data_IF_261410448369
#
_entry.id   IF_261410448369
#
_cell.length_a   1.000
_cell.length_b   1.000
_cell.length_c   1.000
_cell.angle_alpha   90.00
_cell.angle_beta   90.00
_cell.angle_gamma   90.00
#
_symmetry.space_group_name_H-M   'P 1'
#
loop_
_entity.id
_entity.type
_entity.pdbx_description
1 polymer ?
#
# COMPACT_ATOMS: atom_id res chain seq x y z
N UNK A 1 -0.24 -7.08 -24.78
CA UNK A 1 0.58 -7.37 -25.33
C UNK A 1 1.77 -7.05 -24.84
N UNK A 2 3.67 -7.10 -24.91
CA UNK A 2 4.10 -7.04 -24.06
C UNK A 2 4.68 -5.64 -24.41
N UNK A 3 5.19 -4.38 -23.51
CA UNK A 3 5.32 -3.57 -23.24
C UNK A 3 6.13 -3.25 -24.71
N UNK A 4 7.30 -4.21 -25.10
CA UNK A 4 7.93 -3.97 -26.33
C UNK A 4 7.11 -4.12 -27.42
N UNK A 5 6.46 -5.03 -27.62
CA UNK A 5 5.38 -5.35 -28.77
C UNK A 5 4.50 -3.76 -29.19
N UNK A 6 3.74 -3.02 -28.12
CA UNK A 6 3.39 -1.96 -28.03
C UNK A 6 4.14 -0.97 -28.75
N UNK A 7 6.01 -0.80 -28.86
CA UNK A 7 6.35 -0.05 -28.91
C UNK A 7 6.54 -0.23 -30.13
N UNK A 8 6.36 -1.35 -30.87
CA UNK A 8 6.61 -1.74 -32.00
C UNK A 8 5.90 -1.48 -32.85
N UNK A 9 4.68 -1.43 -32.25
CA UNK A 9 3.54 -1.07 -33.00
C UNK A 9 3.42 0.35 -33.54
N UNK A 10 3.77 1.61 -32.31
CA UNK A 10 4.22 2.59 -32.02
C UNK A 10 4.77 3.05 -33.44
N UNK A 11 5.82 2.51 -33.41
CA UNK A 11 6.86 3.00 -34.25
C UNK A 11 6.50 2.46 -35.36
N UNK A 12 5.93 1.39 -36.06
CA UNK A 12 5.96 1.32 -37.63
C UNK A 12 4.51 1.92 -37.69
N UNK A 13 3.68 2.32 -36.98
CA UNK A 13 2.75 3.27 -37.27
C UNK A 13 3.40 4.49 -37.93
N UNK A 14 4.42 5.00 -37.06
CA UNK A 14 5.03 6.72 -37.10
C UNK A 14 5.85 6.53 -38.53
N UNK A 15 6.38 5.25 -38.46
CA UNK A 15 7.19 5.22 -39.61
C UNK A 15 6.19 5.66 -41.01
N UNK A 16 5.76 4.28 -41.31
CA UNK A 16 4.18 4.97 -42.60
C UNK A 16 3.90 5.98 -42.59
N UNK A 17 3.31 6.64 -41.30
CA UNK A 17 3.13 8.15 -41.32
C UNK A 17 4.27 9.38 -42.04
N UNK A 18 5.74 8.54 -41.81
CA UNK A 18 6.57 9.72 -41.78
C UNK A 18 7.24 9.54 -43.91
N UNK A 19 7.07 8.14 -43.95
CA UNK A 19 6.68 8.28 -45.57
C UNK A 19 5.82 8.81 -46.36
N UNK A 20 4.95 9.78 -45.53
CA UNK A 20 4.10 10.81 -46.21
C UNK A 20 3.25 10.81 -47.56
N UNK A 21 2.54 9.29 -47.58
CA UNK A 21 2.57 8.44 -48.80
C UNK A 21 0.86 9.50 -48.83
N UNK A 22 0.43 9.37 -50.08
CA UNK A 22 -0.96 9.76 -50.41
C UNK A 22 -2.09 8.94 -50.12
N UNK A 23 -2.88 9.43 -49.71
CA UNK A 23 -4.10 8.93 -49.47
C UNK A 23 -5.55 8.96 -50.12
N UNK A 24 -5.54 7.96 -50.96
CA UNK A 24 -6.40 7.83 -52.34
C UNK A 24 -7.92 6.83 -51.59
N UNK A 25 -8.49 7.71 -52.38
CA UNK A 25 -10.06 7.61 -52.04
C UNK A 25 -11.02 6.93 -53.65
N UNK A 26 -11.34 5.89 -53.89
CA UNK A 26 -12.04 5.17 -54.89
C UNK A 26 -13.21 4.56 -55.04
N UNK A 27 -14.14 5.07 -55.96
CA UNK A 27 -15.62 4.15 -55.33
C UNK A 27 -15.99 2.84 -56.93
N UNK A 28 -15.49 1.56 -55.99
CA UNK A 28 -16.05 0.39 -57.05
C UNK A 28 -16.47 -0.42 -56.61
N UNK A 29 -16.75 -1.50 -57.73
CA UNK A 29 -17.09 -2.53 -57.04
C UNK A 29 -17.13 -3.52 -55.99
N UNK A 30 -17.61 -4.18 -55.16
CA UNK A 30 -17.44 -5.01 -53.38
C UNK A 30 -16.07 -5.83 -54.48
N UNK A 31 -16.70 -6.49 -55.36
CA UNK A 31 -15.81 -7.95 -56.02
C UNK A 31 -14.35 -7.59 -56.34
N UNK A 32 -14.19 -5.84 -57.35
CA UNK A 32 -12.90 -5.33 -57.72
C UNK A 32 -12.08 -5.08 -56.37
N UNK A 33 -13.25 -4.41 -55.03
CA UNK A 33 -12.04 -4.19 -54.16
C UNK A 33 -11.60 -5.39 -53.14
N UNK A 34 -12.38 -5.91 -52.96
CA UNK A 34 -11.65 -7.89 -52.61
C UNK A 34 -10.42 -8.18 -53.57
N UNK A 35 -10.43 -7.70 -54.57
CA UNK A 35 -9.26 -8.21 -55.78
C UNK A 35 -8.16 -7.33 -55.72
N UNK A 36 -8.84 -6.05 -54.93
CA UNK A 36 -7.44 -4.98 -55.06
C UNK A 36 -6.47 -5.53 -53.29
N UNK A 37 -7.44 -6.39 -52.60
CA UNK A 37 -6.36 -6.83 -51.13
C UNK A 37 -7.37 -6.27 -50.45
N UNK A 38 -8.43 -5.41 -50.80
CA UNK A 38 -9.04 -4.10 -49.76
C UNK A 38 -9.35 -4.71 -48.58
N UNK A 39 -8.97 -4.52 -47.12
CA UNK A 39 -9.50 -5.64 -45.85
C UNK A 39 -10.65 -4.69 -45.67
N UNK A 40 -12.13 -5.77 -45.35
CA UNK A 40 -13.26 -5.67 -44.28
C UNK A 40 -13.16 -5.69 -43.21
N UNK A 41 -13.67 -5.08 -42.56
CA UNK A 41 -14.23 -4.95 -41.49
C UNK A 41 -15.29 -6.31 -41.05
N UNK A 42 -14.84 -7.12 -40.14
CA UNK A 42 -15.42 -8.32 -39.91
C UNK A 42 -16.90 -7.97 -38.81
N UNK A 43 -17.74 -8.30 -39.87
CA UNK A 43 -19.15 -8.10 -39.48
C UNK A 43 -20.17 -7.26 -39.73
N UNK A 44 -19.79 -6.76 -41.13
CA UNK A 44 -20.52 -5.48 -41.69
C UNK A 44 -21.45 -6.11 -42.71
N UNK A 45 -21.97 -6.31 -43.25
CA UNK A 45 -22.93 -5.95 -44.43
C UNK A 45 -22.51 -4.74 -45.35
N UNK A 46 -22.05 -4.76 -46.62
CA UNK A 46 -22.07 -3.78 -47.78
C UNK A 46 -22.50 -3.95 -48.83
N UNK A 47 -22.30 -2.84 -49.47
CA UNK A 47 -23.64 -2.39 -50.76
C UNK A 47 -22.45 -2.69 -52.01
N UNK A 48 -23.23 -3.23 -52.72
CA UNK A 48 -22.76 -3.58 -54.58
C UNK A 48 -21.48 -2.63 -54.82
N UNK A 49 -21.25 -1.24 -54.69
CA UNK A 49 -20.45 -0.25 -54.61
C UNK A 49 -20.36 0.48 -53.05
N UNK A 50 -18.82 -0.07 -52.95
CA UNK A 50 -17.84 0.61 -51.41
C UNK A 50 -17.21 1.34 -52.13
N UNK A 51 -17.04 1.95 -51.33
CA UNK A 51 -15.51 2.91 -51.43
C UNK A 51 -14.53 2.51 -50.56
N UNK A 52 -13.52 2.46 -51.22
CA UNK A 52 -12.15 1.79 -51.26
C UNK A 52 -10.86 3.15 -50.85
N UNK A 53 -10.80 3.08 -49.81
CA UNK A 53 -9.41 3.86 -49.05
C UNK A 53 -8.00 3.45 -49.20
N UNK A 54 -6.97 3.62 -49.67
CA UNK A 54 -5.57 3.16 -50.13
C UNK A 54 -5.09 4.51 -49.40
N UNK A 55 -3.71 3.96 -48.31
CA UNK A 55 -2.64 4.67 -47.85
C UNK A 55 -1.66 3.82 -48.55
N UNK A 56 -0.88 4.49 -49.45
CA UNK A 56 0.18 4.44 -50.60
C UNK A 56 0.13 2.73 -50.73
N UNK A 57 0.85 1.94 -50.25
CA UNK A 57 0.93 0.57 -50.73
C UNK A 57 1.06 -0.29 -49.31
N UNK A 58 0.77 -0.14 -48.00
CA UNK A 58 0.69 -0.07 -46.87
C UNK A 58 -0.47 -0.96 -46.10
N UNK A 59 -1.25 0.27 -46.61
CA UNK A 59 -3.09 -0.20 -46.04
C UNK A 59 -4.02 0.45 -47.17
N UNK A 60 -4.85 -0.87 -47.16
CA UNK A 60 -5.96 -0.84 -48.29
C UNK A 60 -7.66 -1.45 -47.89
N UNK A 61 -8.48 -0.37 -47.61
CA UNK A 61 -9.44 -0.51 -46.73
C UNK A 61 -11.03 -0.40 -47.24
N UNK A 62 -12.24 -0.55 -46.59
CA UNK A 62 -13.26 -0.19 -47.15
C UNK A 62 -14.09 0.98 -45.90
N UNK A 63 -13.67 2.00 -46.58
CA UNK A 63 -13.69 3.45 -45.08
C UNK A 63 -14.78 4.02 -45.55
N UNK A 64 -15.86 4.56 -45.23
CA UNK A 64 -16.74 5.67 -45.56
C UNK A 64 -16.40 7.16 -45.21
N UNK A 65 -15.20 7.07 -44.18
CA UNK A 65 -15.28 8.17 -43.37
C UNK A 65 -14.35 9.16 -44.20
N UNK A 66 -14.38 10.68 -43.04
CA UNK A 66 -13.43 11.62 -43.60
C UNK A 66 -11.56 11.16 -43.25
N UNK A 67 -10.64 11.51 -44.10
CA UNK A 67 -9.89 11.26 -44.27
C UNK A 67 -8.45 12.70 -44.46
N UNK A 68 -7.28 12.56 -43.91
CA UNK A 68 -6.53 13.11 -44.24
C UNK A 68 -5.81 13.30 -45.88
N UNK A 69 -4.65 14.02 -46.36
CA UNK A 69 -4.50 14.02 -47.69
C UNK A 69 -3.73 13.13 -47.79
N UNK A 70 -2.84 13.41 -46.95
CA UNK A 70 -1.19 12.01 -47.40
C UNK A 70 -1.28 11.36 -45.69
N UNK A 71 -0.26 10.54 -45.48
CA UNK A 71 0.12 9.67 -44.32
C UNK A 71 0.57 10.87 -43.08
N UNK A 72 1.04 11.69 -43.90
CA UNK A 72 2.10 12.77 -42.64
C UNK A 72 1.24 14.07 -42.49
N UNK A 73 0.16 14.37 -43.01
CA UNK A 73 -1.08 15.44 -42.15
C UNK A 73 -1.30 14.72 -40.81
N UNK A 74 -1.11 13.33 -40.61
CA UNK A 74 -1.89 12.79 -38.86
C UNK A 74 -0.65 13.16 -38.47
N UNK A 75 0.80 13.37 -38.41
CA UNK A 75 1.61 14.03 -37.52
C UNK A 75 1.89 12.91 -36.45
N UNK A 76 2.05 13.21 -35.61
CA UNK A 76 2.54 11.98 -34.27
C UNK A 76 1.67 11.02 -33.66
N UNK A 77 1.83 9.36 -34.06
CA UNK A 77 1.05 8.35 -33.33
C UNK A 77 1.34 8.14 -31.98
N UNK A 78 0.58 8.05 -30.78
CA UNK A 78 1.17 8.02 -29.95
C UNK A 78 0.09 6.87 -28.99
N UNK A 79 -0.14 5.70 -28.71
CA UNK A 79 -0.30 4.87 -27.65
C UNK A 79 -0.84 5.41 -26.32
N UNK A 80 -1.85 5.28 -25.49
CA UNK A 80 -2.32 6.05 -24.59
C UNK A 80 -2.19 5.12 -23.73
N UNK A 81 -3.15 3.55 -24.12
CA UNK A 81 -3.39 2.44 -23.27
C UNK A 81 -3.65 1.41 -24.05
N UNK A 82 -3.77 0.12 -23.22
CA UNK A 82 -3.39 -1.02 -24.15
C UNK A 82 -4.40 -1.71 -23.24
N UNK A 83 -5.43 -2.69 -22.93
CA UNK A 83 -6.29 -3.48 -22.34
C UNK A 83 -7.07 -4.72 -22.72
N UNK A 84 -6.73 -5.61 -22.40
CA UNK A 84 -7.92 -6.80 -22.81
C UNK A 84 -9.36 -6.89 -22.34
N UNK A 85 -10.37 -6.66 -23.44
CA UNK A 85 -11.66 -6.74 -23.28
C UNK A 85 -12.38 -8.51 -23.58
N UNK A 86 -11.86 -9.08 -23.65
CA UNK A 86 -12.43 -10.73 -24.17
C UNK A 86 -11.25 -11.74 -24.52
N UNK A 87 -11.38 -12.93 -24.24
CA UNK A 87 -10.50 -13.95 -24.98
C UNK A 87 -9.76 -13.44 -26.21
N UNK A 88 -8.73 -13.38 -26.49
CA UNK A 88 -8.12 -13.00 -27.84
C UNK A 88 -8.30 -11.48 -28.25
N UNK A 89 -9.04 -10.57 -27.77
CA UNK A 89 -9.11 -9.54 -28.08
C UNK A 89 -8.83 -8.40 -27.17
N UNK A 90 -7.57 -7.56 -27.67
CA UNK A 90 -6.97 -6.08 -26.95
C UNK A 90 -7.95 -5.16 -27.90
N UNK A 91 -8.34 -4.31 -27.00
CA UNK A 91 -8.56 -2.69 -26.66
C UNK A 91 -6.68 -1.66 -26.90
N UNK A 92 -6.61 -1.04 -27.97
CA UNK A 92 -5.45 0.00 -28.03
C UNK A 92 -6.27 1.37 -28.15
N UNK A 93 -5.80 2.59 -27.12
CA UNK A 93 -6.26 3.57 -27.34
C UNK A 93 -5.11 4.42 -27.95
N UNK A 94 -5.32 5.21 -28.55
CA UNK A 94 -3.96 5.99 -29.31
C UNK A 94 -4.75 7.35 -29.88
N UNK A 95 -3.70 8.53 -29.36
CA UNK A 95 -4.07 9.81 -30.23
C UNK A 95 -3.25 10.33 -31.66
N UNK A 96 -3.49 11.24 -32.06
CA UNK A 96 -2.53 11.68 -33.28
C UNK A 96 -2.49 13.01 -33.04
N UNK A 97 -1.27 13.65 -33.94
CA UNK A 97 -1.18 15.42 -34.08
C UNK A 97 -1.10 15.69 -32.49
N UNK A 98 -2.21 17.12 -32.75
CA UNK A 98 -1.89 17.80 -31.08
C UNK A 98 -2.53 16.72 -30.15
N UNK A 99 -3.10 16.13 -30.10
CA UNK A 99 -3.71 15.08 -29.19
C UNK A 99 -2.30 14.53 -28.60
N UNK A 100 -1.60 14.07 -29.22
CA UNK A 100 0.00 12.75 -29.08
C UNK A 100 0.84 14.07 -28.70
N UNK A 101 0.90 14.95 -29.01
CA UNK A 101 1.67 16.20 -28.53
C UNK A 101 1.40 17.23 -27.04
N UNK A 102 0.16 16.86 -26.88
CA UNK A 102 -0.38 17.46 -25.77
C UNK A 102 0.24 16.11 -24.46
N UNK A 103 -0.54 14.79 -25.47
CA UNK A 103 0.07 13.58 -24.49
C UNK A 103 1.44 13.89 -24.11
N UNK A 104 2.51 13.63 -24.61
CA UNK A 104 3.59 14.11 -24.58
C UNK A 104 5.03 15.16 -23.89
N UNK A 105 4.21 16.42 -24.02
CA UNK A 105 4.07 17.70 -22.93
C UNK A 105 3.76 17.22 -21.39
N UNK A 106 2.48 16.66 -21.08
CA UNK A 106 1.65 16.78 -19.94
C UNK A 106 2.51 15.25 -19.51
N UNK A 107 3.48 14.41 -20.35
CA UNK A 107 4.39 13.22 -19.67
C UNK A 107 5.36 14.19 -19.17
N UNK A 108 5.91 15.09 -19.72
CA UNK A 108 7.40 15.75 -19.87
C UNK A 108 6.91 16.51 -18.55
N UNK A 109 5.94 17.22 -18.24
CA UNK A 109 5.55 18.31 -17.48
C UNK A 109 5.49 17.23 -15.80
N UNK A 110 4.94 16.53 -15.36
CA UNK A 110 4.61 15.63 -14.42
C UNK A 110 6.19 14.67 -14.17
N UNK A 111 6.92 14.44 -14.88
CA UNK A 111 8.44 13.91 -15.00
C UNK A 111 9.29 15.08 -13.87
N UNK A 112 8.98 16.26 -14.73
CA UNK A 112 9.88 17.56 -14.51
C UNK A 112 9.26 17.73 -12.67
N UNK A 113 8.05 17.74 -12.92
CA UNK A 113 7.59 18.07 -11.06
C UNK A 113 7.79 17.18 -10.08
N UNK A 114 8.23 15.81 -10.31
CA UNK A 114 8.70 14.70 -9.40
C UNK A 114 9.97 14.93 -9.22
N UNK A 115 10.51 15.60 -10.72
CA UNK A 115 12.24 15.87 -10.27
C UNK A 115 12.43 17.21 -9.43
N UNK A 116 11.53 18.15 -9.43
CA UNK A 116 11.76 19.51 -8.85
C UNK A 116 11.47 18.50 -7.28
N UNK A 117 10.52 17.46 -6.96
CA UNK A 117 10.09 17.62 -5.76
C UNK A 117 11.40 16.78 -4.71
N UNK A 118 12.13 16.05 -5.79
CA UNK A 118 13.44 15.16 -5.33
C UNK A 118 14.12 15.97 -6.03
N UNK A 119 14.42 17.32 -5.91
CA UNK A 119 16.08 18.45 -5.81
C UNK A 119 16.34 17.34 -6.99
N UNK A 120 16.38 16.85 -8.01
CA UNK A 120 17.09 15.91 -9.21
C UNK A 120 16.65 16.25 -10.54
N UNK A 121 16.83 15.81 -11.52
CA UNK A 121 16.60 16.09 -13.23
C UNK A 121 15.77 14.81 -13.45
N UNK A 122 15.95 15.06 -15.11
CA UNK A 122 15.26 13.90 -15.83
C UNK A 122 16.35 12.41 -15.94
N UNK A 123 17.81 13.14 -15.98
CA UNK A 123 18.97 11.58 -15.73
C UNK A 123 19.06 10.85 -14.39
N UNK A 124 18.98 11.98 -13.46
CA UNK A 124 18.85 10.95 -12.08
C UNK A 124 17.67 10.90 -11.45
N UNK A 125 16.72 11.28 -11.93
CA UNK A 125 15.13 11.09 -11.28
C UNK A 125 14.90 9.62 -10.71
N UNK A 126 15.29 8.31 -11.74
CA UNK A 126 15.69 7.24 -11.04
C UNK A 126 16.33 6.90 -9.60
N UNK A 127 17.57 7.70 -9.89
CA UNK A 127 18.48 7.25 -8.67
C UNK A 127 17.76 7.96 -7.02
N UNK A 128 17.00 9.25 -7.25
CA UNK A 128 16.70 10.44 -6.68
C UNK A 128 15.53 9.26 -5.36
N UNK A 129 14.52 8.64 -6.92
CA UNK A 129 13.53 7.97 -6.07
C UNK A 129 14.04 6.73 -4.55
N UNK A 130 14.99 6.11 -5.62
CA UNK A 130 15.53 5.04 -4.79
C UNK A 130 16.31 5.21 -3.52
N UNK A 131 16.82 6.43 -3.90
CA UNK A 131 17.96 7.00 -2.67
C UNK A 131 16.56 7.33 -1.25
N UNK A 132 15.24 8.08 -2.03
CA UNK A 132 14.08 8.12 -0.55
C UNK A 132 13.58 6.76 -0.21
N UNK A 133 13.60 6.22 -1.10
CA UNK A 133 13.30 5.13 -0.67
C UNK A 133 13.46 3.73 0.28
N UNK A 134 15.59 4.25 0.50
CA UNK A 134 16.10 3.58 1.19
C UNK A 134 16.26 4.28 2.54
N UNK A 135 16.18 5.93 2.33
CA UNK A 135 16.39 6.51 3.30
C UNK A 135 15.53 6.45 4.21
N UNK A 136 13.79 6.17 3.69
CA UNK A 136 12.72 5.57 4.39
C UNK A 136 12.65 4.50 5.01
N UNK A 137 13.16 3.69 4.24
CA UNK A 137 13.82 2.01 5.27
C UNK A 137 14.43 2.73 6.57
N UNK A 138 15.62 3.15 6.10
CA UNK A 138 16.77 3.44 7.02
C UNK A 138 16.09 3.71 8.27
N UNK A 139 15.20 5.01 8.46
CA UNK A 139 14.23 5.77 9.21
C UNK A 139 13.44 5.09 9.43
N UNK A 140 12.88 3.80 9.12
CA UNK A 140 11.82 3.29 9.53
C UNK A 140 12.47 2.23 10.82
N UNK A 141 13.71 2.00 10.45
CA UNK A 141 14.59 1.32 11.14
C UNK A 141 15.05 1.87 12.48
N UNK A 142 15.53 2.96 12.18
CA UNK A 142 16.29 3.69 13.03
C UNK A 142 15.24 4.50 14.22
N UNK A 143 14.20 4.59 13.82
CA UNK A 143 12.91 4.70 14.73
C UNK A 143 12.29 3.39 15.69
N UNK A 144 12.55 2.13 14.88
CA UNK A 144 12.08 1.09 15.67
C UNK A 144 13.15 0.82 17.08
N UNK A 145 14.61 0.99 16.53
CA UNK A 145 15.48 0.85 17.43
C UNK A 145 15.69 1.94 18.88
N UNK A 146 14.91 2.74 18.19
CA UNK A 146 14.68 4.23 19.34
C UNK A 146 14.00 3.79 20.18
N UNK A 147 12.78 3.06 19.55
CA UNK A 147 11.74 2.94 20.50
C UNK A 147 12.09 1.95 21.34
N UNK A 148 12.41 0.59 20.79
CA UNK A 148 13.15 -0.44 21.43
C UNK A 148 13.95 0.13 22.83
N UNK A 149 14.65 0.85 22.65
CA UNK A 149 15.94 1.44 23.56
C UNK A 149 14.82 2.32 24.69
N UNK A 150 14.40 3.05 24.19
CA UNK A 150 13.33 3.48 24.95
C UNK A 150 12.39 3.03 25.97
N UNK A 151 12.11 1.90 25.49
CA UNK A 151 11.07 0.44 26.55
C UNK A 151 11.85 0.21 26.81
N UNK A 152 13.03 -0.21 26.74
CA UNK A 152 14.45 -0.85 27.63
C UNK A 152 14.67 -0.24 29.03
N UNK A 153 14.42 1.18 28.69
CA UNK A 153 14.75 2.21 29.95
C UNK A 153 14.15 2.43 30.81
N UNK A 154 12.69 2.09 30.16
CA UNK A 154 11.19 2.58 30.77
C UNK A 154 11.51 1.02 31.63
N UNK A 155 11.57 -0.11 30.88
CA UNK A 155 11.49 -1.12 32.14
C UNK A 155 12.42 -1.19 33.37
N UNK A 156 14.18 -0.72 32.79
CA UNK A 156 14.89 -0.61 33.98
C UNK A 156 14.29 0.42 34.71
N UNK A 157 13.58 1.59 34.38
CA UNK A 157 12.72 2.79 35.98
C UNK A 157 11.61 1.95 36.65
N UNK A 158 11.05 1.02 35.64
CA UNK A 158 9.81 0.45 36.86
C UNK A 158 10.12 -0.66 37.53
N UNK A 159 10.82 -1.12 37.51
CA UNK A 159 11.78 -2.27 38.16
C UNK A 159 12.25 -1.96 39.75
N UNK A 160 12.71 -0.50 39.85
CA UNK A 160 12.58 0.08 41.14
C UNK A 160 11.65 0.66 41.75
N UNK A 161 10.10 0.71 41.09
CA UNK A 161 8.79 0.85 41.50
C UNK A 161 8.30 -0.21 41.88
N UNK A 162 8.85 -1.50 41.80
CA UNK A 162 7.99 -2.43 41.94
C UNK A 162 8.01 -2.66 43.89
N UNK A 163 6.67 -3.45 44.38
CA UNK A 163 6.15 -2.87 45.68
C UNK A 163 5.96 -4.53 46.44
N UNK A 164 6.71 -4.63 47.75
CA UNK A 164 6.81 -6.26 48.05
C UNK A 164 5.51 -6.61 48.64
N UNK A 165 4.65 -7.58 48.35
CA UNK A 165 3.47 -8.23 49.05
C UNK A 165 3.60 -9.83 49.22
N UNK A 166 4.13 -10.30 50.31
CA UNK A 166 3.99 -11.23 50.86
C UNK A 166 5.20 -12.12 50.49
N UNK A 167 6.26 -11.57 49.69
CA UNK A 167 7.37 -11.70 49.37
C UNK A 167 7.10 -12.21 47.79
N UNK A 168 6.38 -11.46 47.14
CA UNK A 168 6.22 -11.33 45.75
C UNK A 168 5.79 -10.36 44.98
N UNK A 169 6.66 -9.76 44.43
CA UNK A 169 6.54 -8.14 43.86
C UNK A 169 5.90 -7.91 42.95
N UNK A 170 5.03 -7.05 43.33
CA UNK A 170 3.74 -6.16 42.19
C UNK A 170 4.22 -4.86 42.09
N UNK A 171 3.85 -5.23 40.44
CA UNK A 171 4.29 -3.65 39.82
C UNK A 171 2.82 -3.54 39.02
N UNK A 172 2.69 -1.83 38.82
CA UNK A 172 1.33 -1.74 38.22
C UNK A 172 1.43 -0.21 38.07
N UNK A 173 1.57 0.29 36.67
CA UNK A 173 2.22 1.09 35.68
C UNK A 173 1.50 1.52 34.70
N UNK A 174 0.78 3.07 34.58
CA UNK A 174 0.50 3.21 32.91
C UNK A 174 1.53 3.63 31.95
N UNK A 175 1.92 3.85 30.83
CA UNK A 175 3.04 3.98 30.52
C UNK A 175 2.20 4.76 28.97
N UNK A 176 3.38 5.95 29.17
CA UNK A 176 2.54 6.97 27.96
C UNK A 176 3.43 6.95 27.22
N UNK A 177 2.82 6.81 25.31
CA UNK A 177 3.65 6.51 24.09
C UNK A 177 4.48 5.23 23.94
N UNK A 178 3.97 4.30 24.66
CA UNK A 178 4.26 2.74 24.10
C UNK A 178 3.33 2.77 23.51
N UNK A 179 3.66 1.31 22.62
CA UNK A 179 2.53 0.96 21.56
C UNK A 179 2.62 -0.26 22.42
N UNK A 180 1.04 -1.10 22.15
CA UNK A 180 0.82 -2.13 22.71
C UNK A 180 1.59 -3.78 22.42
N UNK A 181 2.12 -3.68 21.19
CA UNK A 181 2.86 -4.76 21.25
C UNK A 181 4.19 -4.65 21.72
N UNK A 182 4.49 -3.66 22.31
CA UNK A 182 6.26 -3.63 23.28
C UNK A 182 5.36 -4.32 24.61
N UNK A 183 4.37 -3.90 24.91
CA UNK A 183 4.29 -4.17 26.68
C UNK A 183 4.30 -5.74 27.09
N UNK A 184 4.45 -6.58 26.46
CA UNK A 184 4.63 -8.00 25.78
C UNK A 184 6.07 -8.13 26.32
N UNK A 185 6.84 -7.88 25.55
CA UNK A 185 8.56 -7.59 25.69
C UNK A 185 8.85 -7.20 26.84
N UNK A 186 7.94 -5.87 27.52
CA UNK A 186 8.57 -5.31 29.04
C UNK A 186 8.21 -5.97 30.08
N UNK A 187 6.97 -6.92 30.03
CA UNK A 187 6.42 -7.40 30.80
C UNK A 187 7.46 -8.63 31.16
N UNK A 188 7.60 -9.49 30.20
CA UNK A 188 8.85 -10.41 29.98
C UNK A 188 10.11 -10.29 30.42
N UNK A 189 10.78 -8.86 30.57
CA UNK A 189 12.00 -8.62 30.59
C UNK A 189 12.16 -8.30 32.58
N UNK A 190 10.74 -7.60 32.64
CA UNK A 190 10.39 -7.48 33.74
C UNK A 190 10.29 -8.75 34.67
N UNK A 191 9.99 -9.37 34.36
CA UNK A 191 9.49 -11.14 35.14
C UNK A 191 10.97 -11.56 35.53
N UNK A 192 12.15 -11.34 34.08
CA UNK A 192 13.34 -11.76 34.29
C UNK A 192 13.98 -11.10 35.57
N UNK A 193 14.30 -9.83 35.52
CA UNK A 193 14.96 -8.93 36.61
C UNK A 193 13.99 -9.30 37.74
N UNK A 194 12.77 -8.90 38.17
CA UNK A 194 11.90 -8.88 39.54
C UNK A 194 11.74 -10.55 39.70
N UNK A 195 12.26 -11.33 39.94
CA UNK A 195 11.80 -12.92 39.85
C UNK A 195 10.03 -13.25 40.17
N UNK A 196 10.36 -13.69 41.65
CA UNK A 196 8.51 -13.80 41.99
C UNK A 196 7.73 -12.62 42.15
N UNK A 197 6.95 -12.54 41.21
CA UNK A 197 6.17 -11.20 40.73
C UNK A 197 4.98 -11.20 40.17
N UNK A 198 4.13 -10.12 40.04
CA UNK A 198 2.87 -10.07 39.77
C UNK A 198 2.82 -8.68 38.39
N UNK A 199 2.86 -8.42 37.59
CA UNK A 199 3.00 -7.24 36.78
C UNK A 199 1.65 -6.83 36.19
N UNK A 200 0.94 -5.68 36.14
CA UNK A 200 0.64 -4.77 35.16
C UNK A 200 0.84 -4.11 34.85
N UNK A 201 0.86 -3.79 33.21
CA UNK A 201 1.33 -2.54 32.19
C UNK A 201 0.11 -2.08 31.62
N UNK A 202 -0.28 -0.58 31.25
CA UNK A 202 -1.06 -0.08 30.72
C UNK A 202 -0.56 0.57 29.75
N UNK A 203 -1.23 1.01 28.57
CA UNK A 203 -1.02 2.13 27.49
C UNK A 203 -2.36 2.96 26.77
N UNK A 204 -2.54 3.80 26.55
CA UNK A 204 -3.52 4.68 25.81
C UNK A 204 -2.71 5.00 24.72
N UNK A 205 -3.33 4.65 23.60
CA UNK A 205 -3.14 5.00 21.87
C UNK A 205 -4.61 5.52 21.64
N UNK A 206 -4.48 6.59 21.00
CA UNK A 206 -5.97 6.78 20.26
C UNK A 206 -7.09 6.31 21.15
N UNK A 207 -6.85 7.01 22.10
CA UNK A 207 -7.97 6.76 23.47
C UNK A 207 -8.67 5.62 23.56
N UNK A 208 -7.72 4.31 23.25
CA UNK A 208 -8.50 2.98 23.34
C UNK A 208 -7.06 2.73 24.37
N UNK A 209 -7.45 2.00 25.60
CA UNK A 209 -6.40 1.04 26.56
C UNK A 209 -5.97 -0.05 26.05
N UNK A 210 -4.69 -0.28 26.06
CA UNK A 210 -4.21 -1.99 26.15
C UNK A 210 -3.66 -1.75 27.49
N UNK A 211 -3.75 -3.26 27.70
CA UNK A 211 -3.55 -3.57 29.00
C UNK A 211 -2.48 -5.12 28.55
N UNK A 212 -1.84 -5.30 29.85
CA UNK A 212 -1.30 -6.64 29.88
C UNK A 212 -0.90 -7.07 31.42
N UNK A 213 -0.80 -8.42 31.59
CA UNK A 213 -0.63 -9.01 32.89
C UNK A 213 0.39 -9.50 32.66
N UNK A 214 1.52 -10.27 33.53
CA UNK A 214 2.06 -11.28 33.61
C UNK A 214 2.55 -11.55 34.69
N UNK A 215 2.52 -12.60 35.10
CA UNK A 215 2.54 -13.35 36.46
C UNK A 215 4.02 -14.75 36.19
N UNK A 216 5.01 -14.65 37.26
CA UNK A 216 5.72 -15.67 37.15
C UNK A 216 5.22 -16.89 37.65
N UNK A 217 5.83 -17.47 37.36
CA UNK A 217 5.09 -19.60 37.44
C UNK A 217 5.39 -19.77 38.34
N UNK A 218 6.39 -19.50 39.36
CA UNK A 218 5.80 -19.50 41.03
C UNK A 218 4.77 -19.29 41.76
N UNK A 219 4.23 -18.40 41.16
CA UNK A 219 3.05 -17.06 41.78
C UNK A 219 1.56 -17.80 40.57
N UNK A 220 1.93 -18.81 39.79
CA UNK A 220 0.08 -18.74 39.15
C UNK A 220 -0.39 -19.74 39.15
N UNK A 221 -0.22 -20.31 40.60
CA UNK A 221 -1.44 -21.42 41.51
C UNK A 221 -1.76 -20.45 42.35
N UNK A 222 -1.96 -19.45 42.64
CA UNK A 222 -2.41 -18.17 43.49
C UNK A 222 -2.98 -17.22 42.35
N UNK A 223 -2.28 -16.65 41.68
CA UNK A 223 -2.48 -15.66 40.94
C UNK A 223 -3.06 -15.67 39.42
N UNK A 224 -3.71 -15.88 38.50
CA UNK A 224 -3.71 -16.16 37.23
C UNK A 224 -3.63 -14.75 36.36
N UNK A 225 -2.90 -14.27 35.42
CA UNK A 225 -3.03 -13.37 34.34
C UNK A 225 -4.11 -12.96 34.00
N UNK A 226 -5.00 -14.23 33.45
CA UNK A 226 -6.07 -14.08 32.79
C UNK A 226 -7.45 -13.49 33.65
N UNK A 227 -7.39 -13.86 35.25
CA UNK A 227 -8.01 -13.29 36.06
C UNK A 227 -7.82 -11.87 36.52
N UNK A 228 -6.72 -11.41 36.25
CA UNK A 228 -6.07 -10.25 36.66
C UNK A 228 -6.48 -9.39 36.07
N UNK A 229 -6.26 -9.56 34.77
CA UNK A 229 -6.15 -8.80 33.70
C UNK A 229 -8.32 -8.48 33.08
N UNK A 230 -8.61 -9.58 33.01
CA UNK A 230 -10.18 -9.50 33.19
C UNK A 230 -10.77 -8.78 33.99
N UNK A 231 -10.82 -8.74 35.27
CA UNK A 231 -11.19 -7.89 36.42
C UNK A 231 -10.26 -6.54 36.00
N UNK A 232 -9.45 -6.15 35.29
CA UNK A 232 -8.99 -4.70 34.78
C UNK A 232 -9.46 -4.01 34.03
N UNK A 233 -9.84 -5.22 32.57
CA UNK A 233 -10.48 -4.92 31.79
C UNK A 233 -12.09 -4.29 31.93
N UNK A 234 -12.88 -4.86 32.33
CA UNK A 234 -13.76 -4.55 32.52
C UNK A 234 -14.53 -3.54 33.44
N UNK A 235 -13.74 -2.70 34.12
CA UNK A 235 -13.27 -1.47 34.59
C UNK A 235 -13.31 -0.62 33.68
N UNK A 236 -12.26 -0.78 32.74
CA UNK A 236 -11.95 0.04 31.16
C UNK A 236 -12.81 -0.11 30.03
N UNK A 237 -14.24 -0.55 30.52
CA UNK A 237 -15.13 -1.04 29.21
C UNK A 237 -14.91 -2.08 28.34
N UNK A 238 -13.79 -3.00 28.73
CA UNK A 238 -12.88 -3.96 28.10
C UNK A 238 -13.04 -5.40 28.07
N UNK A 239 -12.39 -6.23 27.46
CA UNK A 239 -12.64 -7.66 28.07
C UNK A 239 -11.17 -7.93 27.19
N UNK A 240 -10.65 -9.26 27.74
CA UNK A 240 -9.31 -9.80 27.86
C UNK A 240 -9.36 -11.26 27.99
N UNK A 241 -8.21 -12.03 27.95
CA UNK A 241 -7.73 -13.00 28.08
C UNK A 241 -6.16 -13.77 27.98
N UNK A 242 -5.97 -14.33 28.52
CA UNK A 242 -4.55 -15.35 28.02
C UNK A 242 -3.94 -16.81 29.38
N UNK A 243 -3.36 -16.97 29.11
CA UNK A 243 -2.53 -17.95 29.96
C UNK A 243 -2.66 -17.51 31.18
N UNK A 244 -2.43 -18.60 32.18
CA UNK A 244 -2.14 -18.24 33.66
C UNK A 244 -0.98 -17.33 34.01
N UNK A 245 -0.18 -17.48 32.87
CA UNK A 245 1.44 -16.70 33.53
C UNK A 245 1.24 -15.08 32.65
N UNK A 246 0.45 -15.24 31.67
CA UNK A 246 0.33 -13.77 30.97
C UNK A 246 -0.91 -13.96 29.82
N UNK A 247 -1.62 -12.84 30.08
CA UNK A 247 -2.68 -11.89 29.66
C UNK A 247 -2.54 -10.77 29.13
N UNK A 248 -3.83 -10.72 28.14
CA UNK A 248 -3.86 -8.90 27.56
C UNK A 248 -5.39 -8.50 27.18
N UNK A 249 -5.52 -7.46 27.16
CA UNK A 249 -6.83 -7.04 27.42
C UNK A 249 -6.89 -5.68 26.14
N UNK A 250 -7.62 -4.99 25.99
CA UNK A 250 -8.43 -3.98 25.39
C UNK A 250 -9.38 -3.83 25.89
N UNK A 251 -9.33 -1.98 26.05
CA UNK A 251 -10.52 -1.36 26.76
C UNK A 251 -10.79 0.34 25.82
N UNK A 252 -12.03 1.04 26.04
CA UNK A 252 -12.23 2.09 25.11
C UNK A 252 -12.66 3.23 26.09
N UNK A 253 -12.68 2.84 27.23
CA UNK A 253 -12.72 4.08 28.74
C UNK A 253 -11.47 3.89 29.15
N UNK A 254 -10.21 5.01 28.89
CA UNK A 254 -9.06 5.95 29.37
C UNK A 254 -9.12 6.55 30.68
N UNK A 255 -11.05 6.96 30.66
CA UNK A 255 -10.78 7.87 31.94
C UNK A 255 -10.93 7.07 33.04
N UNK A 256 -11.39 5.84 32.36
CA UNK A 256 -11.80 4.76 33.89
C UNK A 256 -9.73 4.34 34.49
N UNK A 257 -9.30 4.09 33.05
CA UNK A 257 -7.88 3.67 34.06
C UNK A 257 -6.97 3.67 35.14
N UNK A 258 -6.97 5.29 35.42
CA UNK A 258 -6.06 5.62 36.84
C UNK A 258 -6.71 4.52 38.06
N UNK A 259 -8.22 4.49 38.16
CA UNK A 259 -9.25 3.90 39.21
C UNK A 259 -8.87 2.24 38.73
N UNK A 260 -8.98 1.75 37.82
CA UNK A 260 -8.61 0.61 37.17
C UNK A 260 -7.29 0.12 37.65
N UNK A 261 -5.95 0.90 37.33
CA UNK A 261 -4.66 0.32 38.05
C UNK A 261 -4.47 -0.08 39.36
N UNK A 262 -5.82 1.18 39.86
CA UNK A 262 -5.29 1.28 41.94
C UNK A 262 -6.10 0.16 42.28
N UNK A 263 -7.25 -0.56 41.74
CA UNK A 263 -7.42 -1.74 42.60
C UNK A 263 -6.58 -3.00 42.31
N UNK A 264 -6.30 -2.84 41.51
CA UNK A 264 -4.82 -4.16 41.48
C UNK A 264 -4.29 -4.53 42.52
N UNK A 265 -3.37 -3.55 43.44
CA UNK A 265 -2.66 -4.07 44.68
C UNK A 265 -3.89 -4.65 45.49
N UNK A 266 -5.09 -4.30 45.73
CA UNK A 266 -6.17 -4.87 46.84
C UNK A 266 -6.77 -5.96 46.45
N UNK A 267 -6.48 -6.26 45.02
CA UNK A 267 -6.71 -7.34 44.45
C UNK A 267 -5.78 -8.16 44.91
N UNK A 268 -4.75 -8.17 44.67
CA UNK A 268 -3.08 -9.16 44.58
C UNK A 268 -3.14 -9.71 45.89
N UNK A 269 -3.43 -8.74 46.69
CA UNK A 269 -2.81 -8.65 48.54
C UNK A 269 -3.75 -9.85 48.74
N UNK A 270 -5.70 -10.03 48.21
CA UNK A 270 -6.30 -11.03 49.10
C UNK A 270 -6.29 -12.68 48.34
N UNK A 271 -5.69 -12.53 47.25
CA UNK A 271 -4.89 -13.97 46.36
C UNK A 271 -3.99 -14.21 47.10
N UNK A 272 -3.33 -13.31 47.76
CA UNK A 272 -1.55 -13.61 48.39
C UNK A 272 -2.22 -13.90 49.69
N UNK A 273 -2.87 -13.15 51.03
CA UNK A 273 -3.36 -14.30 51.63
C UNK A 273 -3.26 -15.94 52.11
#
# INVERSE_FOLDING_TARGET
MKPSEIREVEDLVNAQIRRNLPIETHIMDLEAAKAKGAMALFGEKYDERVRVLSMGDFSTELCGGTHASRTGDIGLFRIISESGTAAGVRRIEAVTGEGAMATVHAQSDRLNDIAHLLKGDSQNLGDKVRAVLERTRQLEKELQQLKDQAAAQESANLSSKAVDLNGVKLLVSELAGVEPKMLRTMVDDLKNQLGSTVIVLATVVEGKVSLIAGVSKDVTDRVKAGELIGMVAQQVGGKGGGRPDMAQAGGTDAAALPAALASVQGWVSAKLQ
#
